data_IF_517782559758
#
_entry.id   IF_517782559758
#
_cell.length_a   1.000
_cell.length_b   1.000
_cell.length_c   1.000
_cell.angle_alpha   90.00
_cell.angle_beta   90.00
_cell.angle_gamma   90.00
#
_symmetry.space_group_name_H-M   'P 1'
#
loop_
_entity.id
_entity.type
_entity.pdbx_description
1 polymer ?
#
# COMPACT_ATOMS: atom_id res chain seq x y z
N UNK A 1 -14.89 -3.88 -5.83
CA UNK A 1 -15.86 -2.35 -6.14
C UNK A 1 -17.20 -2.25 -4.97
N UNK A 2 -17.05 -0.99 -4.50
CA UNK A 2 -18.25 -0.87 -3.74
C UNK A 2 -19.51 -0.45 -3.92
N UNK A 3 -20.82 -1.06 -3.50
CA UNK A 3 -22.13 -1.32 -4.39
C UNK A 3 -22.88 0.24 -3.29
N UNK A 4 -23.88 0.45 -4.13
CA UNK A 4 -24.95 1.24 -2.71
C UNK A 4 -26.16 0.90 -3.16
N UNK A 5 -27.27 1.20 -1.95
CA UNK A 5 -28.43 1.06 -2.63
C UNK A 5 -29.18 2.33 -2.45
N UNK A 6 -30.26 2.97 -3.38
CA UNK A 6 -30.44 4.15 -2.79
C UNK A 6 -31.27 4.50 -2.27
N UNK A 7 -32.01 4.88 -1.00
CA UNK A 7 -32.86 4.79 -0.41
C UNK A 7 -34.34 5.89 -0.62
N UNK A 8 -33.94 6.28 -1.47
CA UNK A 8 -35.30 6.64 -2.69
C UNK A 8 -36.06 5.52 -3.04
N UNK A 9 -35.26 4.47 -3.96
CA UNK A 9 -36.21 4.06 -4.73
C UNK A 9 -35.87 2.59 -4.97
N UNK A 10 -34.46 2.69 -3.96
CA UNK A 10 -34.25 1.12 -3.72
C UNK A 10 -33.10 0.23 -4.68
N UNK A 11 -32.75 0.90 -6.26
CA UNK A 11 -31.98 0.91 -6.76
C UNK A 11 -30.57 0.32 -6.38
N UNK A 12 -29.84 -0.68 -6.84
CA UNK A 12 -28.94 -1.14 -6.97
C UNK A 12 -27.76 -0.49 -7.59
N UNK A 13 -26.87 0.56 -7.14
CA UNK A 13 -25.87 1.66 -8.00
C UNK A 13 -24.23 1.17 -7.76
N UNK A 14 -23.95 1.20 -8.82
CA UNK A 14 -22.12 0.82 -8.31
C UNK A 14 -21.96 2.52 -8.21
N UNK A 15 -20.66 2.80 -7.50
CA UNK A 15 -20.28 3.89 -6.85
C UNK A 15 -19.89 4.86 -7.83
N UNK A 16 -19.69 4.81 -9.33
CA UNK A 16 -19.30 5.73 -10.23
C UNK A 16 -20.61 6.06 -10.67
N UNK A 17 -21.75 5.53 -10.27
CA UNK A 17 -23.45 5.90 -11.19
C UNK A 17 -24.41 6.53 -10.00
N UNK A 18 -23.76 6.34 -8.75
CA UNK A 18 -24.75 7.25 -7.87
C UNK A 18 -24.57 8.51 -8.25
N UNK A 19 -24.10 9.28 -8.65
CA UNK A 19 -23.55 10.86 -9.00
C UNK A 19 -24.88 11.20 -9.81
N UNK A 20 -24.80 10.37 -11.05
CA UNK A 20 -26.16 10.15 -12.02
C UNK A 20 -27.07 10.00 -11.86
N UNK A 21 -27.57 8.77 -10.99
CA UNK A 21 -28.95 8.78 -10.79
C UNK A 21 -29.47 9.66 -9.73
N UNK A 22 -28.61 10.27 -8.31
CA UNK A 22 -29.01 11.40 -7.71
C UNK A 22 -29.23 12.66 -8.32
N UNK A 23 -28.90 12.60 -9.61
CA UNK A 23 -28.55 13.77 -10.13
C UNK A 23 -29.67 14.05 -11.07
N UNK A 24 -30.37 12.74 -11.93
CA UNK A 24 -31.30 12.61 -12.82
C UNK A 24 -32.73 11.59 -12.75
N UNK A 25 -32.18 10.29 -11.49
CA UNK A 25 -33.29 9.80 -11.82
C UNK A 25 -34.19 9.72 -10.09
N UNK A 26 -33.82 9.73 -9.12
CA UNK A 26 -33.31 9.97 -7.77
C UNK A 26 -33.47 11.38 -7.23
N UNK A 27 -33.84 12.34 -7.66
CA UNK A 27 -33.28 13.83 -7.41
C UNK A 27 -34.09 14.13 -5.45
N UNK A 28 -34.90 13.08 -4.86
CA UNK A 28 -35.45 13.25 -3.71
C UNK A 28 -34.61 12.62 -2.55
N UNK A 29 -33.94 11.78 -3.48
CA UNK A 29 -33.20 10.52 -2.18
C UNK A 29 -31.88 11.67 -2.00
N UNK A 30 -31.80 11.87 -0.21
CA UNK A 30 -30.88 12.45 0.28
C UNK A 30 -29.73 11.54 0.85
N UNK A 31 -29.62 10.11 0.86
CA UNK A 31 -29.07 9.27 1.58
C UNK A 31 -28.52 8.00 0.61
N UNK A 32 -27.80 7.18 0.47
CA UNK A 32 -27.61 5.99 -0.12
C UNK A 32 -27.10 5.00 0.71
N UNK A 33 -27.10 3.96 0.90
CA UNK A 33 -26.60 2.93 1.51
C UNK A 33 -25.60 1.91 1.13
N UNK A 34 -24.32 1.59 1.85
CA UNK A 34 -23.73 0.07 1.07
C UNK A 34 -24.20 -0.35 1.38
N UNK A 35 -24.43 -1.80 0.26
CA UNK A 35 -24.60 -2.83 0.51
C UNK A 35 -23.67 -3.99 1.29
N UNK A 36 -22.56 -3.71 1.92
CA UNK A 36 -21.44 -4.84 1.92
C UNK A 36 -21.54 -3.95 3.41
N UNK A 37 -21.41 -2.92 4.04
CA UNK A 37 -21.27 -2.35 5.35
C UNK A 37 -22.83 -1.96 5.84
N UNK A 38 -23.40 -1.86 5.39
CA UNK A 38 -25.07 -1.34 5.79
C UNK A 38 -25.25 -0.05 6.48
N UNK A 39 -23.91 0.91 5.84
CA UNK A 39 -23.61 2.13 6.43
C UNK A 39 -24.71 3.03 5.88
N UNK A 40 -25.48 4.23 6.39
CA UNK A 40 -25.77 5.47 5.63
C UNK A 40 -24.79 6.20 5.17
N UNK A 41 -24.99 7.22 3.79
CA UNK A 41 -24.00 8.19 3.59
C UNK A 41 -25.16 8.91 3.07
N UNK A 42 -24.85 10.35 3.42
CA UNK A 42 -25.45 11.71 2.44
C UNK A 42 -24.99 11.51 1.06
N UNK A 43 -26.09 12.69 0.30
CA UNK A 43 -25.88 12.54 -1.29
C UNK A 43 -24.30 13.50 -1.69
N UNK A 44 -23.19 13.57 -0.58
CA UNK A 44 -21.45 13.83 -1.03
C UNK A 44 -20.71 12.85 -0.43
N UNK A 45 -21.12 12.30 1.18
CA UNK A 45 -20.46 11.43 1.46
C UNK A 45 -20.38 10.14 1.10
N UNK A 46 -21.05 9.39 0.49
CA UNK A 46 -20.54 8.28 -0.12
C UNK A 46 -19.18 8.42 -1.15
N UNK A 47 -18.54 9.60 -1.42
CA UNK A 47 -17.48 9.73 -2.16
C UNK A 47 -16.29 9.21 -1.50
N UNK A 48 -16.60 9.54 -0.16
CA UNK A 48 -15.09 9.10 0.96
C UNK A 48 -15.42 7.58 1.30
N UNK A 49 -16.15 6.90 0.83
CA UNK A 49 -16.19 5.51 1.06
C UNK A 49 -16.01 4.34 0.04
N UNK A 50 -14.06 4.75 0.56
CA UNK A 50 -13.19 3.81 -0.79
C UNK A 50 -13.05 2.54 -0.30
N UNK A 51 -12.80 2.00 1.08
CA UNK A 51 -13.10 0.88 1.43
C UNK A 51 -14.08 0.21 2.31
N UNK A 52 -14.34 -0.93 2.15
CA UNK A 52 -16.13 -1.61 2.60
C UNK A 52 -15.39 -2.54 3.91
N UNK A 53 -15.69 -3.21 5.12
CA UNK A 53 -15.81 -4.02 6.17
C UNK A 53 -15.54 -5.13 5.31
N UNK A 54 -14.43 -6.13 6.05
CA UNK A 54 -14.36 -7.47 4.98
C UNK A 54 -15.45 -8.29 6.01
N UNK A 55 -16.27 -9.35 4.87
CA UNK A 55 -16.93 -9.99 5.27
C UNK A 55 -17.02 -10.66 6.89
N UNK A 56 -15.94 -11.10 7.27
CA UNK A 56 -15.37 -11.63 8.32
C UNK A 56 -15.82 -10.15 9.41
N UNK A 57 -15.29 -9.48 9.18
CA UNK A 57 -15.68 -8.42 10.25
C UNK A 57 -17.25 -8.26 10.35
N UNK A 58 -17.88 -8.29 9.44
CA UNK A 58 -19.34 -8.36 9.47
C UNK A 58 -19.91 -9.58 9.81
N UNK A 59 -19.65 -10.07 9.49
CA UNK A 59 -20.71 -11.98 9.92
C UNK A 59 -19.82 -12.81 11.04
N UNK A 60 -18.48 -11.74 11.30
CA UNK A 60 -17.41 -13.02 12.17
C UNK A 60 -17.56 -13.22 13.40
N UNK A 61 -18.99 -12.58 13.93
CA UNK A 61 -19.30 -12.20 15.77
C UNK A 61 -18.55 -12.02 16.39
N UNK A 62 -18.86 -11.96 17.58
CA UNK A 62 -18.08 -10.65 18.98
C UNK A 62 -16.42 -11.98 19.04
N UNK A 63 -16.45 -12.87 18.54
CA UNK A 63 -15.42 -13.33 18.76
C UNK A 63 -14.42 -13.38 17.33
N UNK A 64 -14.32 -12.76 16.76
CA UNK A 64 -13.87 -12.40 15.62
C UNK A 64 -12.24 -11.78 15.57
N UNK A 65 -11.23 -12.18 15.42
CA UNK A 65 -10.04 -11.74 15.94
C UNK A 65 -9.61 -11.51 14.56
N UNK A 66 -9.66 -10.42 14.35
CA UNK A 66 -8.78 -9.72 13.44
C UNK A 66 -7.37 -10.03 12.47
N UNK A 67 -7.64 -11.46 11.69
CA UNK A 67 -5.91 -12.08 11.66
C UNK A 67 -4.91 -10.82 11.52
N UNK A 68 -3.70 -11.05 12.24
CA UNK A 68 -2.98 -9.97 12.25
C UNK A 68 -2.32 -9.81 10.92
N UNK A 69 -1.90 -10.92 10.08
CA UNK A 69 -1.50 -11.20 8.96
C UNK A 69 -2.48 -10.45 7.46
N UNK A 70 -3.56 -10.12 7.82
CA UNK A 70 -4.45 -9.74 6.43
C UNK A 70 -4.22 -8.36 6.61
N UNK A 71 -3.60 -7.30 7.39
CA UNK A 71 -3.12 -5.80 7.29
C UNK A 71 -1.59 -5.88 6.62
N UNK A 72 -1.29 -6.98 6.54
CA UNK A 72 0.34 -7.03 6.64
C UNK A 72 0.99 -6.20 5.26
N UNK A 73 0.25 -6.66 4.23
CA UNK A 73 0.74 -5.99 2.66
C UNK A 73 0.33 -4.39 2.97
N UNK A 74 -0.94 -3.80 3.69
CA UNK A 74 -1.00 -2.37 3.67
C UNK A 74 0.15 -1.83 4.92
N UNK A 75 0.06 -2.03 6.10
CA UNK A 75 1.25 -1.86 7.03
C UNK A 75 2.90 -1.40 6.19
N UNK A 76 3.03 -2.86 5.52
CA UNK A 76 4.29 -2.24 4.51
C UNK A 76 4.25 -0.84 3.50
N UNK A 77 2.78 -0.78 2.89
CA UNK A 77 3.12 0.33 2.07
C UNK A 77 2.66 1.93 2.98
N UNK A 78 2.30 1.11 4.24
CA UNK A 78 2.12 3.11 5.74
C UNK A 78 3.90 3.05 5.71
N UNK A 79 4.20 2.09 5.99
CA UNK A 79 5.61 2.04 6.14
C UNK A 79 6.81 3.33 4.99
N UNK A 80 6.42 2.24 3.62
CA UNK A 80 7.20 3.17 2.97
C UNK A 80 6.28 4.67 2.52
N UNK A 81 5.76 5.10 3.14
CA UNK A 81 4.78 6.43 2.93
C UNK A 81 5.52 7.10 3.82
N UNK A 82 5.59 6.64 4.93
CA UNK A 82 6.38 7.34 5.91
C UNK A 82 8.04 7.67 5.61
N UNK A 83 8.40 6.71 4.99
CA UNK A 83 10.09 7.11 4.48
C UNK A 83 9.72 8.16 3.25
N UNK A 84 8.83 8.32 2.57
CA UNK A 84 8.63 9.19 1.24
C UNK A 84 8.59 10.54 2.12
N UNK A 85 7.62 10.87 3.15
CA UNK A 85 7.29 11.54 4.28
C UNK A 85 8.48 12.30 4.75
N UNK A 86 9.32 11.31 5.26
CA UNK A 86 10.89 11.57 5.76
C UNK A 86 11.91 12.13 4.89
N UNK A 87 11.58 11.63 3.60
CA UNK A 87 12.49 12.25 2.90
C UNK A 87 12.23 13.63 2.12
N UNK A 88 10.99 13.94 2.02
CA UNK A 88 10.55 15.35 2.25
C UNK A 88 10.71 16.50 3.37
N UNK A 89 11.00 16.10 4.89
CA UNK A 89 10.66 16.80 5.80
C UNK A 89 12.55 17.24 5.49
N UNK A 90 13.19 16.41 5.23
CA UNK A 90 14.74 16.02 5.16
C UNK A 90 15.31 17.26 4.39
N UNK A 91 14.77 17.66 3.78
CA UNK A 91 14.11 18.18 2.54
C UNK A 91 15.77 17.89 1.66
N UNK A 92 16.04 16.49 1.21
CA UNK A 92 16.95 15.58 0.70
C UNK A 92 16.99 15.22 -0.68
N UNK A 93 18.04 15.61 -1.27
CA UNK A 93 18.24 15.71 -2.70
C UNK A 93 18.46 17.10 -3.64
N UNK A 94 18.52 17.46 -4.45
CA UNK A 94 18.07 18.12 -5.51
C UNK A 94 16.73 19.20 -5.89
N UNK A 95 16.88 19.67 -6.55
CA UNK A 95 15.00 20.71 -6.65
C UNK A 95 14.50 19.75 -7.42
N UNK A 96 14.75 19.51 -8.22
CA UNK A 96 13.72 17.96 -9.38
C UNK A 96 13.62 16.79 -8.56
N UNK A 97 14.44 16.56 -7.66
CA UNK A 97 14.75 15.43 -6.14
C UNK A 97 13.56 15.45 -5.26
N UNK A 98 13.27 16.74 -4.91
CA UNK A 98 12.19 17.36 -4.19
C UNK A 98 11.16 17.23 -4.92
N UNK A 99 10.63 18.08 -6.09
CA UNK A 99 9.82 18.05 -6.66
C UNK A 99 8.64 16.47 -7.06
N UNK A 100 9.46 15.78 -7.51
CA UNK A 100 9.44 14.17 -7.37
C UNK A 100 8.74 13.74 -5.89
N UNK A 101 9.44 13.73 -5.04
CA UNK A 101 9.10 13.68 -3.99
C UNK A 101 7.92 14.19 -3.11
N UNK A 102 7.68 15.05 -3.53
CA UNK A 102 6.61 16.22 -3.29
C UNK A 102 5.12 15.16 -4.29
N UNK A 103 5.46 14.56 -5.48
CA UNK A 103 4.59 14.32 -6.38
C UNK A 103 4.05 12.71 -5.54
N UNK A 104 5.09 11.84 -5.06
CA UNK A 104 5.23 10.59 -4.13
C UNK A 104 3.97 10.75 -3.59
N UNK A 105 3.55 11.79 -2.66
CA UNK A 105 2.84 12.01 -1.51
C UNK A 105 1.44 11.75 -2.23
N UNK A 106 1.12 12.03 -3.35
CA UNK A 106 -0.33 11.87 -3.92
C UNK A 106 -0.69 9.75 -4.01
N UNK A 107 0.79 9.53 -3.89
CA UNK A 107 0.51 7.39 -4.11
C UNK A 107 0.83 6.95 -3.01
N UNK A 108 0.15 6.87 -2.30
CA UNK A 108 -0.27 6.05 -0.41
C UNK A 108 0.26 4.61 -1.25
N UNK A 109 0.21 4.11 -2.29
CA UNK A 109 0.91 2.51 -2.99
C UNK A 109 1.88 3.09 -3.54
N UNK A 110 2.36 3.59 -3.61
CA UNK A 110 4.21 3.65 -4.22
C UNK A 110 4.98 2.14 -4.37
N UNK A 111 5.15 1.96 -5.34
CA UNK A 111 5.71 0.25 -5.63
C UNK A 111 7.25 0.37 -5.01
N UNK A 112 7.39 -0.52 -4.04
CA UNK A 112 8.83 -0.98 -3.18
C UNK A 112 9.85 -1.42 -3.85
N UNK A 113 9.98 -2.20 -4.65
CA UNK A 113 11.00 -2.53 -5.77
C UNK A 113 11.32 -1.86 -6.45
N UNK A 114 12.78 -1.40 -6.48
CA UNK A 114 13.18 -0.54 -7.73
C UNK A 114 13.00 -0.16 -9.06
N UNK A 115 13.12 -1.80 -9.86
CA UNK A 115 12.62 -1.40 -11.62
C UNK A 115 10.94 -1.36 -11.27
N UNK A 116 9.84 -2.00 -10.22
CA UNK A 116 8.96 -1.23 -10.30
C UNK A 116 8.59 0.49 -9.66
N UNK A 117 9.28 0.60 -8.94
CA UNK A 117 9.00 2.12 -8.58
C UNK A 117 9.39 3.19 -9.99
N UNK A 118 10.94 2.60 -10.66
CA UNK A 118 11.02 3.69 -12.01
C UNK A 118 9.89 3.20 -12.89
N UNK A 119 9.47 2.21 -12.97
CA UNK A 119 8.47 2.19 -13.86
C UNK A 119 7.48 2.60 -13.84
N UNK A 120 6.55 2.82 -12.64
CA UNK A 120 5.69 3.39 -12.06
C UNK A 120 6.04 5.15 -12.17
N UNK A 121 7.35 5.94 -12.01
CA UNK A 121 7.25 7.31 -11.74
C UNK A 121 7.31 7.10 -13.49
N UNK A 122 8.08 6.38 -13.91
CA UNK A 122 7.87 6.50 -15.74
C UNK A 122 7.11 6.77 -16.81
N UNK A 123 5.96 6.04 -15.91
CA UNK A 123 4.52 5.54 -16.61
C UNK A 123 3.30 6.82 -16.29
N UNK A 124 3.60 6.85 -14.55
CA UNK A 124 1.96 7.15 -13.46
C UNK A 124 2.66 8.90 -13.59
N UNK A 125 3.93 9.19 -13.25
CA UNK A 125 4.23 10.77 -12.69
C UNK A 125 4.67 11.70 -13.93
N UNK A 126 5.59 10.67 -14.42
CA UNK A 126 5.91 11.43 -15.93
C UNK A 126 7.11 12.51 -15.53
N UNK A 127 7.63 13.28 -16.80
CA UNK A 127 8.33 14.24 -16.81
C UNK A 127 9.56 14.43 -15.87
N UNK A 128 10.25 13.00 -15.32
CA UNK A 128 11.64 13.31 -14.65
C UNK A 128 12.65 12.50 -15.73
N UNK A 129 13.37 13.04 -15.30
CA UNK A 129 15.12 12.53 -15.87
C UNK A 129 15.08 11.23 -15.04
N UNK A 130 15.81 10.05 -15.93
CA UNK A 130 16.39 8.77 -15.30
C UNK A 130 16.95 9.10 -14.03
N UNK A 131 18.10 9.97 -14.38
CA UNK A 131 18.97 10.22 -12.80
C UNK A 131 18.50 10.75 -12.21
N UNK A 132 17.38 11.80 -11.47
CA UNK A 132 16.34 11.81 -10.88
C UNK A 132 15.86 11.08 -10.50
N UNK A 133 14.83 10.21 -10.66
CA UNK A 133 14.44 9.06 -10.31
C UNK A 133 15.23 8.13 -9.72
N UNK A 134 16.60 8.18 -10.16
CA UNK A 134 17.42 7.32 -9.34
C UNK A 134 17.95 7.86 -8.23
N UNK A 135 18.08 8.67 -8.07
CA UNK A 135 18.99 10.13 -7.07
C UNK A 135 17.27 9.90 -5.96
N UNK A 136 16.38 9.74 -6.33
CA UNK A 136 15.37 9.65 -5.30
C UNK A 136 15.24 8.00 -4.79
N UNK A 137 15.25 7.19 -5.50
CA UNK A 137 15.58 5.97 -5.44
C UNK A 137 16.57 5.77 -4.05
N UNK A 138 17.90 6.53 -4.57
CA UNK A 138 18.74 6.18 -3.60
C UNK A 138 18.32 6.39 -2.51
N UNK A 139 17.95 7.82 -2.41
CA UNK A 139 17.78 8.62 -1.15
C UNK A 139 16.49 7.53 -0.10
N UNK A 140 15.46 7.39 -0.78
CA UNK A 140 14.60 6.49 0.01
C UNK A 140 15.06 4.76 0.36
N UNK A 141 15.85 4.31 -0.30
CA UNK A 141 17.11 3.14 0.20
C UNK A 141 17.88 3.59 1.13
N UNK A 142 18.22 4.83 1.41
CA UNK A 142 18.98 4.64 2.08
C UNK A 142 18.68 5.36 3.75
N UNK A 143 16.93 5.61 3.71
CA UNK A 143 16.03 5.77 4.96
C UNK A 143 15.47 4.48 5.47
N UNK A 144 15.36 3.22 4.70
CA UNK A 144 14.93 2.40 4.69
C UNK A 144 15.39 1.36 6.19
N UNK A 145 16.29 1.51 6.66
CA UNK A 145 17.52 0.82 7.70
C UNK A 145 16.78 2.00 9.16
N UNK A 146 16.61 3.00 8.94
CA UNK A 146 17.09 3.82 10.02
C UNK A 146 14.69 4.31 10.40
N UNK A 147 13.71 3.72 8.95
CA UNK A 147 13.12 3.47 9.70
C UNK A 147 12.40 1.98 10.36
N UNK A 148 13.14 0.85 9.78
CA UNK A 148 12.88 -0.28 10.10
C UNK A 148 13.26 -0.65 11.18
N UNK A 149 14.32 0.09 11.91
CA UNK A 149 14.92 0.35 13.30
C UNK A 149 13.68 0.62 14.59
N UNK A 150 13.24 2.15 13.75
CA UNK A 150 12.42 2.77 14.73
C UNK A 150 10.70 1.73 14.90
N UNK A 151 10.54 1.27 13.60
CA UNK A 151 9.41 0.37 14.06
C UNK A 151 9.83 -1.02 14.84
N UNK A 152 10.87 -1.54 14.67
CA UNK A 152 11.33 -2.93 15.34
C UNK A 152 11.22 -2.57 16.29
N UNK A 153 11.72 -1.10 17.64
CA UNK A 153 11.93 -0.30 18.84
C UNK A 153 10.85 -0.32 19.16
N UNK A 154 9.62 0.19 17.97
CA UNK A 154 8.14 0.53 18.79
C UNK A 154 6.92 -0.19 18.96
N UNK A 155 7.50 -1.71 18.39
CA UNK A 155 6.71 -3.10 18.75
C UNK A 155 7.40 -4.18 19.20
N UNK A 156 8.28 -4.54 20.04
CA UNK A 156 8.72 -5.38 20.75
C UNK A 156 7.73 -6.68 21.32
N UNK A 157 6.52 -6.69 20.93
CA UNK A 157 5.30 -7.38 21.04
C UNK A 157 5.07 -8.30 19.45
N UNK A 158 5.42 -7.71 18.64
CA UNK A 158 5.38 -8.20 17.16
C UNK A 158 6.66 -8.74 16.48
N UNK A 159 7.55 -8.90 17.19
CA UNK A 159 9.14 -9.31 16.73
C UNK A 159 9.22 -11.06 16.85
N UNK A 160 8.91 -11.29 17.86
CA UNK A 160 8.50 -13.01 17.61
C UNK A 160 7.56 -13.48 16.87
N UNK A 161 6.69 -13.18 16.57
CA UNK A 161 5.61 -13.71 15.52
C UNK A 161 5.97 -13.14 14.11
N UNK A 162 7.32 -12.27 13.83
CA UNK A 162 7.67 -11.68 12.63
C UNK A 162 9.16 -12.65 12.22
N UNK A 163 9.54 -13.38 13.49
CA UNK A 163 10.88 -14.30 13.47
C UNK A 163 10.45 -15.92 13.47
N UNK A 164 9.17 -16.46 14.02
CA UNK A 164 8.36 -17.50 13.55
C UNK A 164 8.13 -17.62 12.27
N UNK A 165 7.76 -16.30 11.58
CA UNK A 165 6.90 -16.73 10.06
C UNK A 165 8.41 -16.94 9.67
N UNK A 166 9.63 -15.73 9.64
CA UNK A 166 10.71 -16.47 8.80
C UNK A 166 11.12 -17.77 8.89
N UNK A 167 11.27 -18.78 10.33
CA UNK A 167 11.81 -20.01 10.32
C UNK A 167 10.93 -20.74 10.20
N UNK A 168 9.07 -20.59 9.75
CA UNK A 168 8.59 -21.03 8.98
C UNK A 168 9.01 -21.11 7.56
N UNK A 169 9.08 -19.83 7.10
CA UNK A 169 9.52 -19.90 5.61
C UNK A 169 10.92 -20.34 4.81
N UNK A 170 11.77 -20.80 5.95
CA UNK A 170 12.95 -21.55 5.50
C UNK A 170 12.97 -22.37 5.67
N UNK A 171 12.03 -22.95 6.50
CA UNK A 171 12.39 -24.43 6.92
C UNK A 171 11.29 -25.29 5.60
N UNK A 172 10.08 -24.26 4.87
CA UNK A 172 9.86 -24.16 3.41
C UNK A 172 10.62 -24.58 2.84
N UNK A 173 11.21 -23.59 2.74
CA UNK A 173 12.10 -23.33 1.48
C UNK A 173 13.49 -24.37 1.21
N UNK A 174 13.74 -25.06 2.44
CA UNK A 174 14.57 -25.79 2.53
C UNK A 174 13.60 -27.59 2.33
N UNK A 175 12.60 -27.80 2.24
CA UNK A 175 11.80 -28.87 1.79
C UNK A 175 11.05 -28.66 0.67
N UNK A 176 11.35 -27.88 -0.39
CA UNK A 176 11.13 -27.76 -1.89
C UNK A 176 12.34 -28.18 -2.15
N UNK A 177 11.74 -29.14 -3.55
CA UNK A 177 12.70 -29.98 -4.21
C UNK A 177 13.78 -28.90 -5.02
N UNK A 178 15.38 -29.09 -4.74
CA UNK A 178 16.12 -28.65 -5.51
C UNK A 178 15.59 -27.89 -7.14
N UNK A 179 15.72 -26.44 -7.55
CA UNK A 179 15.94 -25.59 -9.12
C UNK A 179 17.06 -25.40 -8.39
N UNK A 180 18.36 -25.84 -9.28
CA UNK A 180 19.77 -25.65 -9.77
C UNK A 180 19.34 -24.65 -11.02
N UNK A 181 19.62 -23.26 -11.05
CA UNK A 181 20.23 -22.50 -11.55
C UNK A 181 20.14 -20.90 -11.60
N UNK A 182 21.14 -20.52 -11.82
CA UNK A 182 21.50 -18.85 -11.68
C UNK A 182 21.89 -18.18 -9.99
N UNK A 183 22.34 -17.80 -9.20
CA UNK A 183 23.86 -17.06 -9.95
C UNK A 183 25.05 -17.56 -9.28
N UNK A 184 25.93 -18.17 -9.63
CA UNK A 184 27.62 -18.93 -9.37
C UNK A 184 28.54 -17.72 -9.13
N UNK A 185 27.77 -16.35 -9.64
CA UNK A 185 28.57 -15.20 -10.09
C UNK A 185 29.03 -14.33 -8.65
N UNK A 186 28.21 -14.32 -7.74
CA UNK A 186 28.45 -13.24 -6.75
C UNK A 186 29.74 -13.00 -5.91
N UNK A 187 30.60 -14.37 -5.94
CA UNK A 187 31.21 -15.01 -4.63
C UNK A 187 32.73 -15.00 -4.70
N UNK A 188 33.27 -14.81 -6.41
CA UNK A 188 34.62 -14.97 -6.95
C UNK A 188 35.00 -13.28 -7.35
N UNK A 189 34.39 -12.97 -7.56
CA UNK A 189 34.83 -10.86 -7.42
C UNK A 189 35.19 -10.70 -6.25
N UNK A 190 35.09 -11.13 -4.87
CA UNK A 190 35.64 -10.46 -3.70
C UNK A 190 36.75 -11.24 -3.49
N UNK A 191 37.70 -12.30 -3.58
CA UNK A 191 38.45 -12.98 -3.34
C UNK A 191 40.12 -12.53 -3.74
N UNK A 192 39.91 -12.01 -4.96
CA UNK A 192 40.77 -10.96 -5.80
C UNK A 192 41.64 -9.61 -5.79
N UNK A 193 41.09 -9.04 -4.68
CA UNK A 193 41.17 -7.28 -4.33
C UNK A 193 42.15 -7.27 -2.60
N UNK A 194 42.81 -8.14 -2.42
CA UNK A 194 44.21 -7.93 -1.06
C UNK A 194 45.04 -7.99 -2.07
#
# INVERSE_FOLDING_TARGET
MVVFHCNGCGEALKKSQVDKHLLTACRSAQSVSCVDCGKDFGRQEYQNHVKCVSEQQKYGGANYVANSNSNKGEKKQEGWFEIVQSAINQNSGGPQAKNLLQKLQNYPNTPRKRAKFINFVSNSIRGFQPRIVEEVWTILEALLPKIMKRYKKLKPSEEKEFNDIEKKLEKKLRRAPFIETLDNNIYRLLDEAQ
#
